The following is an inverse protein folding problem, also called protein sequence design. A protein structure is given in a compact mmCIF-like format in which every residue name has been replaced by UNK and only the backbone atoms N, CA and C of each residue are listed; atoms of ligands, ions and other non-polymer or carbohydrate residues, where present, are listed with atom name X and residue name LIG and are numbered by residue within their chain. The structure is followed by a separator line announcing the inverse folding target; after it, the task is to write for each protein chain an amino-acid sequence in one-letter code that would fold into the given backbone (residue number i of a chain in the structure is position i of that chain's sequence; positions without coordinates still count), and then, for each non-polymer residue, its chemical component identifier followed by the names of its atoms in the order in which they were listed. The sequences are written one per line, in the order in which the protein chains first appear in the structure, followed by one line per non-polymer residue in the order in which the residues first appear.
data_IF_344562263775
#
_entry.id   IF_344562263775
#
_cell.length_a   1.000
_cell.length_b   1.000
_cell.length_c   1.000
_cell.angle_alpha   90.00
_cell.angle_beta   90.00
_cell.angle_gamma   90.00
#
_symmetry.space_group_name_H-M   'P 1'
#
loop_
_entity.id
_entity.type
_entity.pdbx_description
1 polymer ?
#
# COMPACT_ATOMS: atom_id res chain seq x y z
N UNK A 1 7.18 -32.99 -4.16
CA UNK A 1 6.05 -32.27 -5.11
C UNK A 1 7.42 -31.54 -6.04
N UNK A 2 7.79 -31.70 -7.48
CA UNK A 2 8.31 -30.82 -8.10
C UNK A 2 7.64 -29.72 -9.03
N UNK A 3 6.93 -28.26 -8.36
CA UNK A 3 6.24 -27.24 -8.62
C UNK A 3 6.89 -26.78 -9.63
N UNK A 4 7.00 -25.67 -10.33
CA UNK A 4 7.22 -24.59 -10.88
C UNK A 4 7.33 -23.30 -10.67
N UNK A 5 8.25 -22.78 -10.12
CA UNK A 5 8.69 -21.75 -9.52
C UNK A 5 7.85 -20.02 -10.25
N UNK A 6 7.83 -20.82 -11.64
CA UNK A 6 6.93 -19.56 -12.35
C UNK A 6 5.78 -19.56 -11.97
N UNK A 7 4.88 -20.44 -12.03
CA UNK A 7 3.22 -20.82 -11.47
C UNK A 7 3.14 -20.57 -10.45
N UNK A 8 4.13 -20.43 -9.02
CA UNK A 8 3.80 -20.45 -7.94
C UNK A 8 3.68 -19.07 -7.44
N UNK A 9 2.70 -18.38 -6.90
CA UNK A 9 1.89 -16.53 -7.28
C UNK A 9 3.00 -16.34 -5.79
N UNK A 10 3.42 -16.83 -4.47
CA UNK A 10 4.17 -16.18 -4.25
C UNK A 10 5.90 -15.92 -4.25
N UNK A 11 6.26 -16.36 -5.26
CA UNK A 11 7.63 -16.67 -5.68
C UNK A 11 8.29 -15.57 -6.29
N UNK A 12 9.05 -14.36 -5.99
CA UNK A 12 9.85 -13.71 -7.00
C UNK A 12 10.19 -13.91 -8.55
N UNK A 13 10.07 -15.36 -8.35
CA UNK A 13 10.04 -15.66 -10.45
C UNK A 13 8.90 -15.48 -11.20
N UNK A 14 7.50 -16.23 -10.01
CA UNK A 14 6.42 -15.52 -10.76
C UNK A 14 6.15 -13.95 -10.73
N UNK A 15 6.42 -13.12 -9.72
CA UNK A 15 6.11 -11.90 -9.65
C UNK A 15 7.00 -11.01 -10.58
N UNK A 16 7.90 -11.10 -11.01
CA UNK A 16 8.81 -10.52 -12.02
C UNK A 16 8.23 -11.06 -13.38
N UNK A 17 7.86 -12.09 -13.91
CA UNK A 17 7.28 -12.59 -14.89
C UNK A 17 5.67 -11.99 -15.43
N UNK A 18 4.92 -12.19 -14.03
CA UNK A 18 3.51 -11.25 -14.65
C UNK A 18 3.32 -10.05 -14.01
N UNK A 19 4.77 -10.03 -13.89
CA UNK A 19 4.64 -7.52 -13.45
C UNK A 19 4.15 -7.42 -12.64
N UNK A 20 4.02 -8.10 -11.66
CA UNK A 20 4.44 -7.17 -10.20
C UNK A 20 5.23 -6.59 -9.41
N UNK A 21 6.48 -6.66 -9.78
CA UNK A 21 7.51 -5.91 -9.69
C UNK A 21 8.30 -5.89 -10.56
N UNK A 22 9.53 -4.27 -10.51
CA UNK A 22 10.18 -3.95 -11.27
C UNK A 22 11.24 -5.22 -11.74
N UNK A 23 11.19 -5.52 -13.06
CA UNK A 23 12.25 -6.79 -13.21
C UNK A 23 13.56 -5.59 -14.50
N UNK A 24 12.97 -4.82 -15.27
CA UNK A 24 14.24 -4.42 -16.52
C UNK A 24 14.73 -3.16 -15.26
N UNK A 25 15.47 -2.96 -15.02
CA UNK A 25 16.41 -1.57 -14.12
C UNK A 25 17.38 -1.73 -14.85
N UNK A 26 17.94 -0.18 -14.70
CA UNK A 26 19.54 -0.50 -14.78
C UNK A 26 19.69 -0.50 -13.40
N UNK A 27 19.55 -0.14 -12.51
CA UNK A 27 19.95 -0.34 -10.60
C UNK A 27 20.41 -2.32 -10.50
N UNK A 28 20.07 -3.04 -11.59
CA UNK A 28 20.27 -4.50 -11.73
C UNK A 28 21.37 -4.77 -11.88
N UNK A 29 22.22 -4.13 -12.98
CA UNK A 29 23.02 -4.01 -13.61
C UNK A 29 24.37 -4.22 -12.61
N UNK A 30 24.43 -3.60 -11.89
CA UNK A 30 25.39 -3.36 -10.83
C UNK A 30 25.46 -4.26 -10.23
N UNK A 31 24.58 -5.41 -9.62
CA UNK A 31 24.68 -6.48 -9.30
C UNK A 31 25.26 -7.82 -9.90
N UNK A 32 25.97 -7.71 -11.11
CA UNK A 32 26.46 -8.68 -11.97
C UNK A 32 27.61 -9.14 -11.23
N UNK A 33 27.26 -10.54 -11.84
CA UNK A 33 28.88 -11.47 -10.91
C UNK A 33 30.11 -11.19 -11.56
N UNK A 34 31.25 -10.75 -11.17
CA UNK A 34 32.06 -10.31 -11.50
C UNK A 34 33.22 -11.98 -11.65
N UNK A 35 33.53 -12.05 -13.07
CA UNK A 35 34.57 -13.47 -13.02
C UNK A 35 35.70 -13.06 -12.69
N UNK A 36 36.48 -12.02 -12.96
CA UNK A 36 38.04 -11.89 -12.63
C UNK A 36 37.60 -10.78 -11.26
N UNK A 37 38.66 -11.13 -10.06
CA UNK A 37 39.20 -10.23 -9.28
C UNK A 37 40.07 -9.02 -9.60
N UNK A 38 39.64 -7.95 -8.90
CA UNK A 38 40.75 -6.89 -8.88
C UNK A 38 41.43 -6.86 -7.83
N UNK A 39 42.73 -6.56 -8.00
CA UNK A 39 43.94 -6.32 -6.68
C UNK A 39 42.74 -5.16 -5.81
N UNK A 40 42.95 -5.06 -4.45
CA UNK A 40 42.47 -4.50 -3.67
C UNK A 40 43.15 -2.92 -3.70
N UNK A 41 42.22 -2.03 -3.96
CA UNK A 41 42.33 -0.68 -3.72
C UNK A 41 41.59 0.38 -2.66
N UNK A 42 41.99 0.88 -1.57
CA UNK A 42 41.13 1.07 -0.58
C UNK A 42 39.88 2.38 -0.91
N UNK A 43 40.67 3.78 -2.31
CA UNK A 43 39.77 4.78 -2.50
C UNK A 43 38.64 3.93 -3.40
N UNK A 44 38.96 2.79 -4.38
CA UNK A 44 38.13 1.63 -5.18
C UNK A 44 37.20 1.53 -4.07
N UNK A 45 36.99 0.89 -2.81
CA UNK A 45 36.12 -0.07 -1.91
C UNK A 45 35.44 1.21 -1.19
N UNK A 46 36.04 2.35 -0.84
CA UNK A 46 35.38 3.30 -0.19
C UNK A 46 34.51 4.11 -1.11
N UNK A 47 34.44 4.58 -2.65
CA UNK A 47 33.49 5.00 -3.44
C UNK A 47 32.94 4.15 -3.74
N UNK A 48 33.31 3.10 -3.85
CA UNK A 48 32.14 1.60 -4.45
C UNK A 48 30.85 1.74 -2.83
N UNK A 49 31.47 1.86 -1.85
CA UNK A 49 30.40 1.35 -0.56
C UNK A 49 29.24 2.57 -0.63
N UNK A 50 29.91 3.82 -1.00
CA UNK A 50 29.16 5.13 -0.93
C UNK A 50 28.04 5.07 -1.84
N UNK A 51 28.43 4.86 -3.31
CA UNK A 51 27.80 3.80 -4.62
C UNK A 51 26.92 3.24 -3.78
N UNK A 52 27.14 1.81 -3.12
CA UNK A 52 25.91 0.97 -2.94
C UNK A 52 24.57 1.40 -2.53
N UNK A 53 24.84 2.42 -1.49
CA UNK A 53 23.61 2.61 -0.72
C UNK A 53 23.15 3.73 -1.45
N UNK A 54 22.99 4.86 -2.17
CA UNK A 54 22.78 5.48 -3.08
C UNK A 54 22.11 4.57 -4.35
N UNK A 55 22.44 3.83 -4.67
CA UNK A 55 21.73 2.47 -5.72
C UNK A 55 20.91 2.07 -5.40
N UNK A 56 20.75 1.83 -3.71
CA UNK A 56 20.06 1.00 -3.20
C UNK A 56 19.02 1.82 -2.75
N UNK A 57 18.58 3.26 -2.64
CA UNK A 57 18.03 3.88 -2.61
C UNK A 57 17.09 4.36 -3.80
N UNK A 58 18.15 4.49 -4.97
CA UNK A 58 17.21 4.84 -6.40
C UNK A 58 16.40 3.53 -6.41
N UNK A 59 17.12 2.43 -6.29
CA UNK A 59 16.25 0.97 -6.75
C UNK A 59 14.83 0.99 -5.84
N UNK A 60 14.82 1.30 -4.89
CA UNK A 60 13.75 1.69 -3.76
C UNK A 60 13.05 2.17 -4.10
N UNK A 61 12.91 3.50 -4.43
CA UNK A 61 12.17 4.42 -5.00
C UNK A 61 11.19 4.28 -6.48
N UNK A 62 12.00 3.15 -7.12
CA UNK A 62 11.66 3.38 -8.77
C UNK A 62 10.58 1.87 -8.45
N UNK A 63 11.18 0.93 -7.20
CA UNK A 63 9.90 0.03 -7.10
C UNK A 63 8.79 0.86 -6.27
N UNK A 64 8.70 1.51 -5.81
CA UNK A 64 7.48 2.40 -4.83
C UNK A 64 7.35 3.18 -6.29
N UNK A 65 7.14 3.74 -6.56
CA UNK A 65 6.91 4.09 -8.30
C UNK A 65 5.90 3.03 -9.37
N UNK A 66 6.59 2.23 -9.36
CA UNK A 66 6.02 1.17 -9.89
C UNK A 66 4.82 0.34 -9.46
N UNK A 67 5.07 0.10 -8.01
CA UNK A 67 3.63 -0.03 -7.45
C UNK A 67 2.54 0.81 -7.19
N UNK A 68 2.88 2.10 -6.75
CA UNK A 68 1.84 3.12 -7.10
C UNK A 68 1.39 2.82 -8.62
N UNK A 69 2.14 3.29 -9.55
CA UNK A 69 1.13 3.05 -10.79
C UNK A 69 0.53 1.61 -11.12
N UNK A 70 1.04 1.14 -10.38
CA UNK A 70 -0.02 -0.55 -10.65
C UNK A 70 -0.81 -0.17 -10.11
N UNK A 71 -1.11 0.73 -8.60
CA UNK A 71 -2.28 0.42 -7.79
C UNK A 71 -3.29 1.45 -8.27
N UNK A 72 -3.00 2.64 -8.88
CA UNK A 72 -3.87 3.51 -9.20
C UNK A 72 -4.99 3.06 -9.93
N UNK A 73 -5.26 2.35 -10.80
CA UNK A 73 -6.33 1.27 -11.33
C UNK A 73 -7.26 0.82 -10.21
N UNK A 74 -6.78 0.06 -9.19
CA UNK A 74 -7.38 -0.24 -8.64
C UNK A 74 -8.21 0.52 -7.41
N UNK A 75 -8.32 2.07 -6.72
CA UNK A 75 -9.09 2.28 -6.95
C UNK A 75 -10.32 3.02 -7.22
N UNK A 76 -10.20 3.12 -8.60
CA UNK A 76 -11.14 3.65 -9.71
C UNK A 76 -12.13 1.91 -9.73
N UNK A 77 -11.60 0.69 -9.97
CA UNK A 77 -12.04 -0.66 -9.80
C UNK A 77 -13.09 -0.74 -8.26
N UNK A 78 -12.44 -0.42 -7.54
CA UNK A 78 -12.78 -0.22 -5.57
C UNK A 78 -14.42 0.67 -5.70
N UNK A 79 -13.90 2.24 -6.52
CA UNK A 79 -15.16 2.85 -6.51
C UNK A 79 -16.91 2.35 -7.24
N UNK A 80 -15.95 1.79 -7.88
CA UNK A 80 -17.23 1.11 -9.16
C UNK A 80 -18.14 0.30 -8.23
N UNK A 81 -17.28 -0.77 -7.62
CA UNK A 81 -17.69 -2.10 -6.44
C UNK A 81 -18.30 -1.31 -5.67
N UNK A 82 -18.19 -0.56 -4.97
CA UNK A 82 -18.75 0.21 -3.96
C UNK A 82 -20.01 0.62 -4.25
N UNK A 83 -19.67 1.73 -5.30
CA UNK A 83 -21.17 2.21 -5.49
C UNK A 83 -22.17 0.94 -6.11
N UNK A 84 -21.63 -0.55 -7.07
CA UNK A 84 -23.10 -1.19 -7.19
C UNK A 84 -23.21 -1.63 -5.96
N UNK A 85 -22.37 -2.27 -5.57
CA UNK A 85 -22.57 -3.00 -3.45
C UNK A 85 -23.74 -1.87 -2.86
N UNK A 86 -23.95 -0.27 -3.24
CA UNK A 86 -24.73 0.55 -2.66
C UNK A 86 -26.10 0.53 -3.41
N UNK A 87 -25.91 0.62 -4.72
CA UNK A 87 -27.11 0.31 -5.38
C UNK A 87 -28.06 -1.35 -5.24
N UNK A 88 -27.38 -2.23 -5.40
CA UNK A 88 -27.71 -3.64 -4.41
C UNK A 88 -28.36 -3.55 -3.15
N UNK A 89 -28.02 -3.01 -1.87
CA UNK A 89 -27.61 -3.41 -0.62
C UNK A 89 -28.16 -2.02 -0.04
N UNK A 90 -28.65 -1.50 -0.65
CA UNK A 90 -29.09 -0.25 -0.08
C UNK A 90 -30.06 -0.33 1.28
N UNK A 91 -30.38 -1.28 1.41
CA UNK A 91 -31.69 -1.62 2.30
C UNK A 91 -31.07 -2.00 3.63
N UNK A 92 -29.29 -2.38 4.02
CA UNK A 92 -28.88 -3.00 5.11
C UNK A 92 -28.50 -1.70 5.48
N UNK A 93 -28.76 -0.43 4.95
CA UNK A 93 -28.53 0.84 5.40
C UNK A 93 -29.46 1.48 6.08
N UNK A 94 -29.62 2.19 6.84
CA UNK A 94 -30.31 2.57 7.74
C UNK A 94 -30.21 4.63 7.12
N UNK A 95 -31.69 4.75 6.89
CA UNK A 95 -31.64 6.15 5.77
C UNK A 95 -30.87 7.55 6.87
N UNK A 96 -29.88 8.04 6.00
CA UNK A 96 -29.35 9.14 6.33
C UNK A 96 -30.16 10.29 7.65
N UNK A 97 -31.48 10.18 7.05
CA UNK A 97 -32.35 11.55 7.54
C UNK A 97 -33.22 10.94 9.20
N UNK A 98 -33.62 9.36 8.87
CA UNK A 98 -33.42 8.59 10.39
C UNK A 98 -32.63 8.85 11.34
N UNK A 99 -31.22 8.85 11.04
CA UNK A 99 -29.94 8.76 11.90
C UNK A 99 -30.17 10.13 12.22
N UNK A 100 -30.06 11.50 11.22
CA UNK A 100 -30.14 12.88 12.03
C UNK A 100 -30.94 12.92 13.33
N UNK A 101 -32.40 12.65 13.17
CA UNK A 101 -33.69 12.80 14.28
C UNK A 101 -33.10 11.72 15.24
N UNK A 102 -32.30 10.83 15.28
CA UNK A 102 -32.72 10.43 16.32
C UNK A 102 -31.10 10.69 17.18
N UNK A 103 -30.12 11.30 16.32
CA UNK A 103 -28.83 12.13 17.43
C UNK A 103 -29.54 13.25 17.73
N UNK A 104 -30.50 14.12 16.81
CA UNK A 104 -31.24 15.39 17.20
C UNK A 104 -32.00 14.69 18.95
N UNK A 105 -32.49 13.92 18.93
CA UNK A 105 -33.30 12.97 19.97
C UNK A 105 -32.17 13.29 20.92
N UNK A 106 -31.23 12.37 20.73
CA UNK A 106 -30.00 12.13 21.85
C UNK A 106 -29.35 13.17 22.35
N UNK A 107 -29.53 14.42 21.66
CA UNK A 107 -28.74 15.69 21.93
C UNK A 107 -29.81 16.27 22.83
N UNK A 108 -31.10 16.26 22.92
CA UNK A 108 -32.42 17.18 23.69
C UNK A 108 -32.04 15.89 24.90
N UNK A 109 -31.96 14.73 24.83
CA UNK A 109 -32.20 13.88 26.01
C UNK A 109 -31.15 14.14 26.83
N UNK A 110 -29.47 14.53 26.12
CA UNK A 110 -28.48 15.04 26.92
C UNK A 110 -28.42 16.60 27.32
N UNK A 111 -28.80 17.11 26.58
CA UNK A 111 -29.04 18.89 27.41
C UNK A 111 -30.36 18.65 28.59
N UNK A 112 -31.63 17.96 28.42
CA UNK A 112 -32.21 18.09 29.43
C UNK A 112 -31.72 17.13 30.57
N UNK A 113 -30.79 15.99 30.53
CA UNK A 113 -29.99 15.48 31.72
C UNK A 113 -28.80 16.19 32.11
N UNK A 114 -28.45 17.20 31.78
CA UNK A 114 -27.70 18.38 32.03
C UNK A 114 -28.31 19.47 32.63
N UNK A 115 -29.49 19.84 32.33
CA UNK A 115 -30.00 20.58 33.10
C UNK A 115 -31.06 19.99 34.52
N UNK A 116 -30.86 18.71 34.09
CA UNK A 116 -31.65 17.76 35.45
C UNK A 116 -30.30 17.74 36.50
N UNK A 117 -29.45 18.12 36.42
CA UNK A 117 -28.18 17.83 37.31
C UNK A 117 -27.49 19.72 37.98
N UNK A 118 -28.82 20.09 38.26
CA UNK A 118 -28.36 21.29 39.10
C UNK A 118 -28.77 20.98 40.17
N UNK A 119 -27.39 21.14 41.59
CA UNK A 119 -27.55 20.92 43.23
C UNK A 119 -27.06 19.37 43.70
N UNK A 120 -26.13 18.92 42.96
CA UNK A 120 -25.20 17.99 44.24
C UNK A 120 -24.35 19.14 44.80
N UNK A 121 -25.11 19.72 45.93
CA UNK A 121 -24.47 20.63 47.81
C UNK A 121 -23.40 19.38 47.87
#
# INVERSE_FOLDING_TARGET
MKRNPRKVRWTKAYRKLAGKELAMDTTFEMERRRNRPEKYDRELVHKTVQAIHKISSIRRARQDRFHERRMLGARVLQARQDRRQLEHEIHLVRAPGAIARDLEEAEKIRVAAEELEPMKE
#
